data_IF_281801613177
#
_entry.id   IF_281801613177
#
_cell.length_a   1.000
_cell.length_b   1.000
_cell.length_c   1.000
_cell.angle_alpha   90.00
_cell.angle_beta   90.00
_cell.angle_gamma   90.00
#
_symmetry.space_group_name_H-M   'P 1'
#
loop_
_entity.id
_entity.type
_entity.pdbx_description
1 polymer ?
#
# COMPACT_ATOMS: atom_id res chain seq x y z
N UNK A 1 11.49 19.07 -0.42
CA UNK A 1 11.08 18.84 -1.59
C UNK A 1 10.56 17.58 -2.33
N UNK A 2 9.33 16.85 -2.33
CA UNK A 2 9.25 15.85 -2.97
C UNK A 2 9.62 15.51 -4.44
N UNK A 3 10.15 15.10 -4.89
CA UNK A 3 10.93 14.45 -6.23
C UNK A 3 10.23 13.62 -6.69
N UNK A 4 9.63 13.34 -7.61
CA UNK A 4 8.93 11.87 -8.31
C UNK A 4 9.24 12.14 -9.76
N UNK A 5 9.86 10.61 -10.58
CA UNK A 5 9.59 10.80 -11.95
C UNK A 5 9.07 9.85 -12.21
N UNK A 6 8.87 9.45 -14.16
CA UNK A 6 8.23 8.55 -14.42
C UNK A 6 9.81 7.99 -15.45
N UNK A 7 9.51 7.08 -15.96
CA UNK A 7 10.17 6.74 -17.14
C UNK A 7 9.74 5.95 -17.98
N UNK A 8 9.53 5.42 -18.96
CA UNK A 8 9.28 5.45 -20.39
C UNK A 8 10.33 4.35 -20.86
N UNK A 9 9.96 3.20 -20.84
CA UNK A 9 11.31 2.19 -21.21
C UNK A 9 10.38 1.20 -22.26
N UNK A 10 11.30 1.10 -23.65
CA UNK A 10 11.12 0.10 -24.45
C UNK A 10 11.88 -0.92 -24.51
N UNK A 11 11.55 -2.16 -24.64
CA UNK A 11 12.12 -3.31 -25.35
C UNK A 11 12.96 -3.27 -26.51
N UNK A 12 14.25 -3.27 -26.58
CA UNK A 12 14.98 -3.36 -27.89
C UNK A 12 15.50 -4.69 -28.16
N UNK A 13 16.27 -5.55 -27.16
CA UNK A 13 16.66 -6.86 -27.35
C UNK A 13 15.72 -7.63 -26.41
N UNK A 14 14.69 -8.39 -26.95
CA UNK A 14 13.91 -9.31 -26.20
C UNK A 14 14.61 -10.48 -25.38
N UNK A 15 15.56 -10.49 -25.88
CA UNK A 15 16.86 -11.90 -25.52
C UNK A 15 17.37 -11.33 -24.17
N UNK A 16 17.76 -10.60 -24.51
CA UNK A 16 18.40 -9.75 -23.44
C UNK A 16 17.98 -9.18 -22.54
N UNK A 17 16.76 -8.85 -22.82
CA UNK A 17 15.62 -8.42 -21.74
C UNK A 17 15.39 -9.70 -20.50
N UNK A 18 15.07 -11.11 -21.12
CA UNK A 18 14.95 -12.21 -20.54
C UNK A 18 16.01 -12.71 -19.77
N UNK A 19 17.32 -12.67 -19.99
CA UNK A 19 18.14 -13.47 -19.53
C UNK A 19 19.25 -12.53 -18.72
N UNK A 20 19.49 -10.98 -18.84
CA UNK A 20 20.61 -10.20 -18.24
C UNK A 20 20.30 -9.66 -16.73
N UNK A 21 19.41 -10.57 -16.44
CA UNK A 21 19.26 -10.35 -14.96
C UNK A 21 18.11 -11.05 -14.03
N UNK A 22 18.86 -11.52 -12.94
CA UNK A 22 18.45 -12.53 -11.71
C UNK A 22 16.58 -12.15 -11.63
N UNK A 23 16.31 -10.94 -11.96
CA UNK A 23 15.29 -10.32 -11.31
C UNK A 23 14.37 -9.92 -12.80
N UNK A 24 13.19 -9.48 -12.92
CA UNK A 24 12.73 -8.73 -13.98
C UNK A 24 13.36 -7.39 -14.32
N UNK A 25 14.13 -6.87 -15.64
CA UNK A 25 14.52 -6.15 -16.15
C UNK A 25 13.68 -4.77 -15.91
N UNK A 26 12.61 -4.82 -15.79
CA UNK A 26 11.96 -3.29 -15.58
C UNK A 26 12.02 -3.18 -13.94
N UNK A 27 12.01 -3.74 -13.46
CA UNK A 27 12.10 -3.50 -11.97
C UNK A 27 13.55 -3.21 -11.83
N UNK A 28 14.84 -3.52 -12.14
CA UNK A 28 16.14 -3.52 -12.50
C UNK A 28 16.24 -2.07 -13.23
N UNK A 29 16.08 -1.81 -13.98
CA UNK A 29 16.02 -0.14 -14.64
C UNK A 29 15.29 0.87 -13.81
N UNK A 30 13.68 0.70 -13.42
CA UNK A 30 13.53 1.25 -12.25
C UNK A 30 14.30 1.79 -10.85
N UNK A 31 14.99 0.77 -10.53
CA UNK A 31 15.89 1.18 -9.14
C UNK A 31 17.26 1.79 -9.80
N UNK A 32 17.34 1.34 -10.88
CA UNK A 32 18.74 2.08 -11.29
C UNK A 32 18.37 3.60 -11.98
N UNK A 33 17.25 3.74 -12.32
CA UNK A 33 16.59 5.18 -12.56
C UNK A 33 16.35 6.17 -11.09
N UNK A 34 16.26 5.19 -10.12
CA UNK A 34 15.81 6.16 -8.99
C UNK A 34 16.98 6.11 -8.08
N UNK A 35 18.44 5.44 -8.11
CA UNK A 35 19.78 5.43 -8.15
C UNK A 35 19.94 6.88 -8.88
N UNK A 36 19.90 6.90 -9.88
CA UNK A 36 20.37 8.16 -10.97
C UNK A 36 20.00 9.35 -10.70
N UNK A 37 18.55 9.13 -10.61
CA UNK A 37 18.10 10.84 -10.23
C UNK A 37 18.41 11.17 -8.95
N UNK A 38 18.56 10.52 -8.09
CA UNK A 38 19.06 10.69 -6.52
C UNK A 38 20.29 11.54 -6.72
N UNK A 39 21.22 10.87 -7.06
CA UNK A 39 22.92 10.97 -7.74
C UNK A 39 22.75 12.74 -8.27
N UNK A 40 22.05 12.62 -9.14
CA UNK A 40 21.71 13.96 -9.99
C UNK A 40 21.14 14.74 -9.31
N UNK A 41 20.54 14.72 -8.65
CA UNK A 41 19.57 15.79 -7.89
C UNK A 41 20.66 16.42 -6.70
N UNK A 42 21.58 15.55 -6.14
CA UNK A 42 22.34 15.64 -4.92
C UNK A 42 23.20 16.68 -5.08
N UNK A 43 23.63 16.93 -6.81
CA UNK A 43 24.78 17.87 -7.35
C UNK A 43 24.32 18.77 -7.35
N UNK A 44 22.80 19.54 -7.90
CA UNK A 44 21.97 20.73 -7.96
C UNK A 44 21.89 21.54 -6.88
N UNK A 45 22.07 22.90 -6.70
CA UNK A 45 21.03 23.59 -5.97
C UNK A 45 19.92 23.51 -6.28
N UNK A 46 18.98 24.14 -4.76
CA UNK A 46 17.50 24.49 -5.29
C UNK A 46 17.13 25.62 -6.15
N UNK A 47 17.96 26.60 -6.29
CA UNK A 47 17.47 27.38 -7.18
C UNK A 47 17.94 27.08 -8.82
N UNK A 48 18.90 26.75 -9.10
CA UNK A 48 18.94 25.92 -10.33
C UNK A 48 18.25 24.58 -10.50
N UNK A 49 17.94 23.71 -9.75
CA UNK A 49 16.52 22.68 -9.76
C UNK A 49 15.54 23.53 -10.48
N UNK A 50 14.60 24.23 -9.86
CA UNK A 50 13.51 24.90 -10.44
C UNK A 50 13.91 25.12 -12.06
N UNK A 51 15.05 26.02 -12.37
CA UNK A 51 15.42 26.55 -13.42
C UNK A 51 15.92 24.91 -14.80
N UNK A 52 16.42 23.87 -14.29
CA UNK A 52 16.74 23.23 -15.14
C UNK A 52 15.87 21.25 -14.93
N UNK A 53 15.03 21.70 -14.55
CA UNK A 53 13.80 20.30 -14.04
C UNK A 53 13.26 20.11 -15.40
N UNK A 54 13.33 21.18 -16.31
CA UNK A 54 12.10 20.36 -17.32
C UNK A 54 13.43 20.28 -18.71
N UNK A 55 14.36 20.74 -19.28
CA UNK A 55 15.06 20.70 -20.20
C UNK A 55 16.47 19.71 -20.26
N UNK A 56 17.60 20.23 -19.15
CA UNK A 56 18.62 19.68 -18.92
C UNK A 56 18.62 18.71 -17.97
N UNK A 57 17.98 18.82 -17.05
CA UNK A 57 18.26 17.11 -16.25
C UNK A 57 17.73 15.85 -16.41
N UNK A 58 16.65 16.04 -16.92
CA UNK A 58 15.78 14.80 -17.71
C UNK A 58 16.92 13.75 -18.93
N UNK A 59 17.10 14.94 -19.65
CA UNK A 59 18.54 14.41 -20.39
C UNK A 59 19.42 13.76 -19.97
N UNK A 60 20.58 14.38 -19.01
CA UNK A 60 21.54 13.56 -18.06
C UNK A 60 21.11 12.27 -17.64
N UNK A 61 20.15 12.56 -17.06
CA UNK A 61 19.30 11.35 -16.40
C UNK A 61 19.12 10.06 -17.38
N UNK A 62 18.44 10.29 -18.50
CA UNK A 62 18.04 9.49 -19.86
C UNK A 62 19.60 8.80 -19.98
N UNK A 63 20.51 9.53 -20.19
CA UNK A 63 22.06 8.91 -20.93
C UNK A 63 22.74 8.21 -19.95
N UNK A 64 22.37 8.30 -18.72
CA UNK A 64 23.19 7.50 -17.63
C UNK A 64 22.50 6.31 -17.33
N UNK A 65 21.07 6.29 -17.82
CA UNK A 65 19.83 5.08 -17.41
C UNK A 65 20.32 4.70 -18.91
N UNK A 66 20.50 5.35 -20.01
CA UNK A 66 20.47 4.06 -20.99
C UNK A 66 21.98 3.68 -21.41
N UNK A 67 22.81 4.10 -20.57
CA UNK A 67 24.25 3.30 -20.63
C UNK A 67 24.37 2.18 -19.88
N UNK A 68 23.45 2.21 -18.64
CA UNK A 68 23.79 1.21 -17.70
C UNK A 68 22.50 0.07 -18.41
N UNK A 69 21.51 0.26 -18.86
CA UNK A 69 20.19 -0.22 -19.56
C UNK A 69 20.16 -1.60 -20.91
N UNK A 70 21.50 -0.63 -21.43
CA UNK A 70 21.63 -1.48 -22.83
C UNK A 70 22.33 -2.86 -22.80
N UNK A 71 23.16 -3.03 -21.01
CA UNK A 71 23.24 -4.42 -20.83
C UNK A 71 21.98 -5.61 -20.61
N UNK A 72 20.63 -4.69 -20.47
CA UNK A 72 19.58 -5.47 -20.02
C UNK A 72 18.69 -5.37 -21.38
N UNK A 73 19.27 -4.85 -23.04
CA UNK A 73 18.11 -5.40 -23.84
C UNK A 73 17.49 -3.46 -23.53
N UNK A 74 17.16 -2.60 -22.79
CA UNK A 74 16.48 -1.85 -22.12
C UNK A 74 16.84 -0.60 -22.96
N UNK A 75 15.76 -0.26 -23.34
CA UNK A 75 16.25 1.75 -23.73
C UNK A 75 15.13 2.58 -23.38
N UNK A 76 15.92 3.64 -22.60
CA UNK A 76 14.83 4.68 -21.84
C UNK A 76 14.05 5.70 -22.60
N UNK A 77 13.10 5.63 -23.40
CA UNK A 77 12.51 6.82 -24.14
C UNK A 77 12.08 8.00 -23.95
N UNK A 78 11.56 8.08 -22.20
CA UNK A 78 11.61 9.32 -21.92
C UNK A 78 11.57 9.28 -20.47
N UNK A 79 11.57 10.37 -19.35
CA UNK A 79 12.03 10.32 -18.62
C UNK A 79 11.35 11.89 -17.80
N UNK A 80 10.50 12.01 -17.06
CA UNK A 80 9.84 12.83 -16.30
C UNK A 80 9.89 13.03 -15.16
N UNK A 81 10.25 14.48 -14.57
CA UNK A 81 10.74 14.72 -13.27
C UNK A 81 9.50 15.76 -12.91
N UNK A 82 8.52 15.15 -11.87
CA UNK A 82 7.37 15.88 -11.16
C UNK A 82 7.84 16.47 -9.74
N UNK A 83 6.85 17.71 -9.60
CA UNK A 83 7.09 17.91 -7.86
C UNK A 83 5.38 17.40 -7.13
N UNK A 84 6.45 16.24 -6.29
CA UNK A 84 5.51 15.29 -6.04
C UNK A 84 4.85 16.42 -4.87
N UNK A 85 3.93 17.28 -4.63
CA UNK A 85 2.81 18.17 -4.27
C UNK A 85 2.34 17.52 -4.07
N UNK A 86 2.10 17.37 -2.66
CA UNK A 86 0.95 16.54 -1.76
C UNK A 86 -0.77 16.40 -2.31
N UNK A 87 -0.71 16.07 -3.23
CA UNK A 87 -2.22 15.90 -4.25
C UNK A 87 -1.46 14.87 -4.96
N UNK A 88 -0.23 14.40 -5.30
CA UNK A 88 0.08 13.42 -6.48
C UNK A 88 0.36 11.66 -4.98
N UNK A 89 0.74 12.39 -3.83
CA UNK A 89 1.11 11.15 -2.91
C UNK A 89 -0.62 10.63 -2.58
N UNK A 90 -1.81 11.89 -2.41
CA UNK A 90 -2.95 11.58 -2.08
C UNK A 90 -3.50 10.84 -3.34
N UNK A 91 -3.41 10.87 -4.58
CA UNK A 91 -3.88 9.79 -5.90
C UNK A 91 -2.83 8.47 -5.97
N UNK A 92 -1.24 8.39 -5.53
CA UNK A 92 -1.07 7.66 -5.72
C UNK A 92 -0.87 6.50 -4.31
N UNK A 93 -1.60 6.97 -3.21
CA UNK A 93 -1.99 6.63 -1.78
C UNK A 93 -3.25 5.89 -2.32
N UNK A 94 -4.06 6.17 -2.79
CA UNK A 94 -5.18 6.08 -3.11
C UNK A 94 -4.66 5.00 -4.36
N UNK A 95 -3.99 4.80 -5.30
CA UNK A 95 -4.15 4.05 -6.12
C UNK A 95 -3.05 3.05 -5.69
N UNK A 96 -2.38 2.99 -4.60
CA UNK A 96 -1.58 2.60 -3.78
C UNK A 96 -2.61 1.37 -2.94
N UNK A 97 -3.32 2.06 -2.41
CA UNK A 97 -3.93 1.50 -1.74
C UNK A 97 -5.04 0.74 -2.88
N UNK A 98 -5.75 0.90 -3.72
CA UNK A 98 -6.53 0.03 -4.73
C UNK A 98 -5.21 -1.21 -4.87
N UNK A 99 -4.31 -1.30 -5.21
CA UNK A 99 -2.74 -1.76 -5.56
C UNK A 99 -2.60 -3.14 -4.40
N UNK A 100 -2.84 -2.52 -3.37
CA UNK A 100 -2.82 -3.37 -1.65
C UNK A 100 -3.93 -3.62 -1.73
N UNK A 101 -4.78 -3.54 -1.77
CA UNK A 101 -6.50 -3.65 -1.80
C UNK A 101 -6.92 -4.96 -3.16
N UNK A 102 -6.83 -6.58 -2.70
CA UNK A 102 -7.25 -7.23 -4.15
C UNK A 102 -8.87 -7.19 -4.17
N UNK A 103 -9.40 -5.75 -4.61
CA UNK A 103 -10.47 -5.81 -5.32
C UNK A 103 -10.64 -6.78 -6.35
N UNK A 104 -11.30 -8.03 -6.36
CA UNK A 104 -11.29 -9.08 -7.29
C UNK A 104 -11.50 -8.47 -8.63
N UNK A 105 -11.41 -7.93 -9.73
CA UNK A 105 -12.65 -7.75 -10.81
C UNK A 105 -13.50 -8.87 -10.98
N UNK A 106 -14.52 -8.37 -10.99
CA UNK A 106 -15.47 -9.29 -11.20
C UNK A 106 -15.61 -9.72 -12.98
N UNK A 107 -15.46 -10.81 -12.99
CA UNK A 107 -15.38 -11.72 -14.25
C UNK A 107 -16.26 -11.24 -15.03
N UNK A 108 -16.18 -11.27 -16.55
CA UNK A 108 -17.49 -11.08 -17.20
C UNK A 108 -18.39 -12.04 -17.23
N UNK A 109 -19.63 -12.34 -17.37
CA UNK A 109 -20.54 -12.80 -17.27
C UNK A 109 -20.89 -13.73 -18.99
N UNK A 110 -20.22 -15.19 -19.16
CA UNK A 110 -20.14 -16.48 -20.33
C UNK A 110 -20.98 -16.89 -20.12
N UNK A 111 -22.40 -16.75 -18.97
CA UNK A 111 -23.08 -17.78 -18.23
C UNK A 111 -22.51 -19.20 -17.92
N UNK A 112 -21.70 -19.73 -18.02
CA UNK A 112 -21.29 -20.94 -17.20
C UNK A 112 -19.90 -19.91 -16.33
N UNK A 113 -20.11 -20.08 -15.00
CA UNK A 113 -19.33 -19.37 -14.35
C UNK A 113 -18.74 -21.08 -13.07
N UNK A 114 -17.08 -21.20 -12.83
CA UNK A 114 -17.26 -21.97 -11.84
C UNK A 114 -16.45 -20.68 -10.24
N UNK A 115 -17.59 -20.73 -9.47
CA UNK A 115 -17.32 -20.22 -8.76
C UNK A 115 -16.06 -20.88 -7.92
N UNK A 116 -14.81 -20.27 -7.66
CA UNK A 116 -13.79 -21.15 -6.68
C UNK A 116 -14.29 -21.62 -5.26
N UNK A 117 -13.79 -22.29 -4.48
CA UNK A 117 -13.92 -22.50 -2.82
C UNK A 117 -13.24 -21.42 -2.46
N UNK A 118 -14.54 -21.03 -1.30
CA UNK A 118 -14.23 -19.57 -0.13
C UNK A 118 -14.34 -18.01 -1.19
N UNK A 119 -15.10 -18.34 -2.50
CA UNK A 119 -15.77 -17.00 -2.73
C UNK A 119 -17.42 -16.70 -2.79
N UNK A 120 -17.80 -15.84 -2.92
CA UNK A 120 -18.92 -15.58 -2.89
C UNK A 120 -18.86 -14.81 -4.57
N UNK A 121 -19.95 -14.80 -4.71
CA UNK A 121 -20.57 -14.15 -6.19
C UNK A 121 -21.59 -13.51 -5.70
N UNK A 122 -21.56 -12.09 -6.14
CA UNK A 122 -22.80 -11.06 -6.32
C UNK A 122 -24.02 -11.06 -7.23
N UNK A 123 -24.89 -11.53 -7.09
CA UNK A 123 -25.28 -11.03 -8.57
C UNK A 123 -26.59 -10.11 -8.10
N UNK A 124 -25.94 -9.28 -9.31
CA UNK A 124 -26.93 -8.43 -9.63
C UNK A 124 -28.48 -8.64 -11.43
N UNK A 125 -29.51 -8.53 -11.36
CA UNK A 125 -30.46 -8.32 -12.33
C UNK A 125 -31.12 -7.04 -12.08
N UNK A 126 -31.41 -6.52 -13.12
CA UNK A 126 -31.64 -5.16 -13.39
C UNK A 126 -31.30 -4.37 -12.76
N UNK A 127 -29.93 -3.99 -12.46
CA UNK A 127 -29.47 -3.54 -11.13
C UNK A 127 -29.66 -3.37 -9.87
N UNK A 128 -30.42 -4.45 -9.75
CA UNK A 128 -30.77 -5.06 -8.23
C UNK A 128 -30.31 -5.95 -7.57
N UNK A 129 -30.09 -6.29 -6.53
CA UNK A 129 -29.81 -7.38 -5.78
C UNK A 129 -30.56 -8.47 -6.16
N UNK A 130 -29.69 -9.53 -6.91
CA UNK A 130 -30.74 -11.02 -7.10
C UNK A 130 -30.70 -11.79 -5.63
N UNK A 131 -29.24 -12.88 -5.91
CA UNK A 131 -28.98 -13.40 -5.27
C UNK A 131 -27.15 -13.65 -4.87
N UNK A 132 -26.49 -14.24 -3.85
CA UNK A 132 -25.57 -14.50 -3.65
C UNK A 132 -24.96 -15.52 -3.84
N UNK A 133 -24.43 -15.78 -4.73
CA UNK A 133 -23.94 -17.75 -4.66
C UNK A 133 -22.85 -18.37 -4.00
N UNK A 134 -22.82 -19.18 -3.46
CA UNK A 134 -21.65 -19.55 -2.34
C UNK A 134 -21.54 -20.34 -3.40
N UNK A 135 -19.63 -21.05 -3.14
CA UNK A 135 -18.92 -21.91 -3.59
C UNK A 135 -19.69 -23.40 -4.27
N UNK A 136 -20.26 -23.33 -5.61
CA UNK A 136 -20.86 -24.77 -5.77
C UNK A 136 -21.61 -24.35 -7.26
N UNK A 137 -22.29 -23.12 -7.53
CA UNK A 137 -23.24 -23.33 -8.76
C UNK A 137 -22.86 -22.77 -9.81
N UNK A 138 -22.93 -23.25 -11.34
CA UNK A 138 -22.28 -23.10 -11.90
C UNK A 138 -23.48 -22.31 -13.31
N UNK A 139 -24.60 -21.99 -12.90
CA UNK A 139 -25.52 -21.34 -14.27
C UNK A 139 -26.19 -20.12 -13.58
N UNK A 140 -25.65 -19.05 -14.40
CA UNK A 140 -26.00 -17.65 -14.77
C UNK A 140 -26.49 -17.40 -16.55
N UNK A 141 -27.70 -16.91 -15.99
CA UNK A 141 -28.27 -16.15 -17.39
C UNK A 141 -27.52 -14.81 -18.15
N UNK A 142 -26.08 -15.17 -18.76
CA UNK A 142 -25.23 -14.50 -19.54
C UNK A 142 -26.18 -12.91 -19.99
N UNK A 143 -27.55 -12.92 -20.15
CA UNK A 143 -28.40 -11.54 -20.55
C UNK A 143 -28.85 -10.99 -19.88
N UNK A 144 -28.96 -11.06 -18.07
CA UNK A 144 -30.10 -10.64 -17.51
C UNK A 144 -29.04 -10.27 -16.21
N UNK A 145 -28.21 -11.18 -15.95
CA UNK A 145 -27.63 -11.74 -14.92
C UNK A 145 -25.86 -10.80 -14.86
N UNK A 146 -25.67 -9.96 -13.83
CA UNK A 146 -24.04 -9.75 -14.19
C UNK A 146 -23.58 -9.77 -12.45
N UNK A 147 -22.36 -10.04 -12.60
CA UNK A 147 -21.25 -10.34 -11.59
C UNK A 147 -21.25 -8.90 -11.37
N UNK A 148 -21.30 -8.24 -10.16
CA UNK A 148 -21.36 -7.15 -9.45
C UNK A 148 -20.13 -7.17 -8.44
N UNK A 149 -20.05 -7.87 -7.39
CA UNK A 149 -19.32 -8.07 -6.41
C UNK A 149 -18.32 -9.50 -6.78
N UNK A 150 -17.05 -9.93 -6.27
CA UNK A 150 -17.07 -11.03 -5.57
C UNK A 150 -15.54 -10.89 -4.59
N UNK A 151 -16.64 -11.46 -3.46
CA UNK A 151 -15.57 -11.63 -2.18
C UNK A 151 -14.97 -13.30 -1.56
N UNK A 152 -13.57 -13.00 -1.25
CA UNK A 152 -13.44 -13.67 -0.74
C UNK A 152 -13.77 -14.03 0.74
N UNK A 153 -14.14 -15.21 1.30
CA UNK A 153 -15.07 -15.32 2.65
C UNK A 153 -14.10 -15.46 3.62
N UNK A 154 -12.73 -16.99 3.34
CA UNK A 154 -12.46 -17.50 4.24
C UNK A 154 -10.68 -16.94 3.96
N UNK A 155 -10.16 -16.07 3.62
CA UNK A 155 -8.97 -15.66 3.34
C UNK A 155 -8.70 -14.30 4.39
N UNK A 156 -7.80 -14.40 5.40
CA UNK A 156 -7.50 -13.46 6.30
C UNK A 156 -6.75 -12.56 5.05
N UNK A 157 -7.84 -11.28 5.23
CA UNK A 157 -7.51 -10.46 4.49
C UNK A 157 -6.70 -9.35 5.09
N UNK A 158 -5.18 -9.34 5.18
CA UNK A 158 -4.09 -8.08 5.72
C UNK A 158 -4.95 -6.64 5.37
N UNK A 159 -5.18 -6.24 5.99
CA UNK A 159 -5.63 -4.59 5.81
C UNK A 159 -4.33 -4.06 6.48
N UNK A 160 -3.22 -3.54 5.75
CA UNK A 160 -1.85 -2.54 6.04
C UNK A 160 -2.39 -1.17 6.66
N UNK A 161 -2.29 -0.78 7.97
CA UNK A 161 -2.63 0.81 7.95
C UNK A 161 -1.53 1.62 7.99
N UNK A 162 -1.77 2.67 6.68
CA UNK A 162 -0.32 3.42 7.03
C UNK A 162 0.04 4.14 8.01
N UNK A 163 1.26 4.48 8.06
CA UNK A 163 1.96 4.80 8.66
C UNK A 163 1.63 6.22 9.35
N UNK A 164 1.11 6.78 10.36
CA UNK A 164 0.77 7.99 10.74
C UNK A 164 1.58 8.40 11.90
N UNK A 165 2.05 9.58 11.73
CA UNK A 165 2.89 10.36 13.39
C UNK A 165 1.76 10.92 14.41
N UNK A 166 1.89 10.43 15.76
CA UNK A 166 0.66 10.61 16.23
C UNK A 166 1.63 10.64 17.79
N UNK A 167 1.23 11.73 18.64
CA UNK A 167 1.58 12.08 19.81
C UNK A 167 0.97 11.54 20.72
N UNK A 168 1.65 11.27 22.01
CA UNK A 168 1.65 10.03 23.10
C UNK A 168 1.67 11.29 24.30
N UNK A 169 0.77 10.74 25.09
CA UNK A 169 0.28 11.52 26.56
C UNK A 169 1.60 12.38 26.74
N UNK A 170 3.07 11.90 26.89
CA UNK A 170 4.16 12.14 26.84
C UNK A 170 4.49 13.21 25.95
N UNK A 171 4.03 13.57 25.29
CA UNK A 171 4.08 14.41 24.20
C UNK A 171 5.39 14.80 23.25
N UNK A 172 5.42 12.83 23.28
CA UNK A 172 6.63 12.50 22.34
C UNK A 172 5.40 12.13 21.04
N UNK A 173 6.07 12.54 19.43
CA UNK A 173 5.58 12.11 18.59
C UNK A 173 6.17 10.88 18.17
N UNK A 174 5.42 9.79 17.63
CA UNK A 174 5.95 8.51 17.18
C UNK A 174 4.90 7.94 15.88
N UNK A 175 5.49 6.99 15.75
CA UNK A 175 5.14 6.59 14.09
C UNK A 175 4.43 4.79 14.21
N UNK A 176 3.35 4.76 14.02
CA UNK A 176 2.87 3.74 14.39
C UNK A 176 2.10 2.96 12.74
N UNK A 177 2.99 1.60 13.07
CA UNK A 177 2.09 0.96 11.74
C UNK A 177 1.37 0.00 12.22
N UNK A 178 0.13 -1.04 11.73
CA UNK A 178 -0.44 -2.16 12.22
C UNK A 178 -1.01 -2.55 10.80
N UNK A 179 -1.32 -3.87 11.17
CA UNK A 179 -2.41 -5.26 10.10
C UNK A 179 -3.15 -5.42 11.14
N UNK A 180 -4.40 -5.53 9.97
CA UNK A 180 -5.54 -6.24 10.59
C UNK A 180 -6.31 -7.28 9.71
N UNK A 181 -6.50 -8.58 10.42
CA UNK A 181 -6.78 -9.78 9.68
C UNK A 181 -9.00 -9.77 9.93
N UNK A 182 -9.42 -9.46 8.96
CA UNK A 182 -10.75 -9.74 8.81
C UNK A 182 -11.27 -10.73 8.35
N UNK A 183 -12.44 -11.35 8.11
CA UNK A 183 -13.29 -12.22 7.58
C UNK A 183 -14.74 -11.71 7.31
N UNK A 184 -15.05 -12.32 6.01
CA UNK A 184 -16.31 -11.25 5.21
C UNK A 184 -17.74 -12.26 6.18
N UNK A 185 -18.15 -12.01 6.95
CA UNK A 185 -19.55 -13.19 7.57
C UNK A 185 -20.29 -12.88 6.55
N UNK A 186 -21.11 -11.76 6.15
CA UNK A 186 -21.98 -11.79 5.01
C UNK A 186 -21.26 -10.73 3.80
N UNK A 187 -21.30 -11.45 2.33
CA UNK A 187 -20.87 -11.09 1.57
C UNK A 187 -21.92 -9.73 1.06
N UNK A 188 -22.95 -9.94 1.35
CA UNK A 188 -23.97 -9.16 0.70
C UNK A 188 -24.61 -7.82 1.67
N UNK A 189 -23.88 -7.78 3.14
CA UNK A 189 -24.10 -6.56 3.84
C UNK A 189 -21.98 -6.19 3.20
N UNK A 190 -21.41 -6.68 3.16
CA UNK A 190 -20.23 -6.13 2.53
C UNK A 190 -19.94 -5.41 1.45
N UNK A 191 -20.43 -5.62 0.38
CA UNK A 191 -21.16 -4.99 -0.73
C UNK A 191 -21.82 -3.96 -0.88
N UNK A 192 -22.95 -3.84 0.14
CA UNK A 192 -24.28 -2.39 -0.18
C UNK A 192 -24.35 -1.86 1.22
N UNK A 193 -23.41 -2.12 1.95
CA UNK A 193 -23.79 -2.10 3.63
C UNK A 193 -22.65 -0.26 3.66
N UNK A 194 -21.63 -0.09 2.92
CA UNK A 194 -21.11 1.19 2.62
C UNK A 194 -20.34 1.57 1.32
N UNK A 195 -20.90 2.49 0.65
CA UNK A 195 -19.99 3.52 -0.21
C UNK A 195 -18.80 3.20 -0.58
N UNK A 196 -18.42 2.61 -1.47
CA UNK A 196 -17.09 2.40 -1.79
C UNK A 196 -16.72 0.87 -1.24
N UNK A 197 -15.19 0.75 -1.01
CA UNK A 197 -14.89 -0.63 -0.79
C UNK A 197 -15.25 -0.50 0.74
N UNK A 198 -15.35 -1.46 1.65
CA UNK A 198 -15.84 -2.26 3.09
C UNK A 198 -14.17 -1.84 3.68
N UNK A 199 -13.42 -2.47 3.00
CA UNK A 199 -12.10 -2.35 3.58
C UNK A 199 -11.38 -1.09 4.21
N UNK A 200 -11.97 -0.01 3.17
CA UNK A 200 -11.47 1.40 3.12
C UNK A 200 -11.86 1.94 4.82
N UNK A 201 -13.52 2.04 4.57
CA UNK A 201 -13.89 2.14 6.11
C UNK A 201 -13.07 1.20 7.38
N UNK A 202 -13.32 0.36 7.33
CA UNK A 202 -12.56 -0.19 8.41
C UNK A 202 -11.24 0.28 8.69
N UNK A 203 -10.21 0.74 7.40
CA UNK A 203 -8.88 1.63 7.86
C UNK A 203 -9.33 2.76 8.48
N UNK A 204 -10.49 3.05 8.17
CA UNK A 204 -10.68 4.96 8.49
C UNK A 204 -10.84 4.83 10.13
N UNK A 205 -11.70 3.42 10.37
CA UNK A 205 -12.16 3.41 11.96
C UNK A 205 -11.11 2.68 12.62
N UNK A 206 -10.00 1.70 11.91
CA UNK A 206 -8.33 1.34 12.82
C UNK A 206 -8.03 2.85 13.13
N UNK A 207 -7.44 3.44 12.15
CA UNK A 207 -6.88 4.84 12.13
C UNK A 207 -7.32 6.05 13.52
N UNK A 208 -8.76 6.03 13.29
CA UNK A 208 -9.37 6.76 14.04
C UNK A 208 -9.44 6.26 15.91
N UNK A 209 -9.65 4.90 15.87
CA UNK A 209 -9.29 3.94 17.45
C UNK A 209 -7.63 4.08 17.85
N UNK A 210 -6.96 4.18 16.65
CA UNK A 210 -5.66 4.01 16.97
C UNK A 210 -5.08 5.33 17.51
N UNK A 211 -5.84 5.90 16.94
CA UNK A 211 -5.11 7.59 17.22
C UNK A 211 -5.74 8.04 18.91
N UNK A 212 -7.16 7.29 18.73
CA UNK A 212 -7.82 7.61 20.05
C UNK A 212 -7.17 7.38 21.61
N UNK A 213 -6.60 5.93 21.15
CA UNK A 213 -6.22 4.86 22.39
C UNK A 213 -4.50 5.49 22.73
N UNK A 214 -3.95 5.74 21.67
CA UNK A 214 -2.61 5.83 21.94
C UNK A 214 -2.14 6.93 22.42
N UNK A 215 -3.55 8.26 22.40
CA UNK A 215 -3.31 9.77 23.06
C UNK A 215 -3.33 9.45 24.63
N UNK A 216 -4.03 8.76 24.59
CA UNK A 216 -3.80 8.11 26.54
C UNK A 216 -3.19 7.48 27.20
N UNK A 217 -2.20 6.56 26.24
CA UNK A 217 -0.74 5.87 26.57
C UNK A 217 0.45 6.59 26.85
N UNK A 218 1.33 5.89 27.95
CA UNK A 218 2.75 7.09 28.02
C UNK A 218 3.31 6.04 26.52
N UNK A 219 4.55 6.61 26.39
CA UNK A 219 5.58 6.13 25.47
C UNK A 219 6.08 4.45 25.86
N UNK A 220 6.00 4.68 27.35
CA UNK A 220 6.85 3.33 27.80
C UNK A 220 5.85 2.09 28.22
N UNK A 221 4.51 2.52 28.26
CA UNK A 221 3.50 1.78 28.05
C UNK A 221 3.11 0.93 26.31
N UNK A 222 3.63 1.74 25.80
CA UNK A 222 3.75 1.07 24.60
C UNK A 222 4.63 0.20 24.27
N UNK A 223 5.97 0.13 24.56
CA UNK A 223 6.86 -0.31 24.95
C UNK A 223 6.24 -1.64 25.46
N UNK A 224 6.04 -1.91 27.38
CA UNK A 224 5.55 -2.69 27.55
C UNK A 224 4.43 -3.82 26.73
N UNK A 225 5.22 -5.13 26.62
CA UNK A 225 3.75 -5.92 25.76
C UNK A 225 2.68 -6.47 26.61
N UNK A 226 2.47 -6.06 28.02
CA UNK A 226 1.28 -6.45 28.16
C UNK A 226 0.19 -5.47 28.26
N UNK A 227 0.65 -3.73 27.94
CA UNK A 227 -0.33 -3.06 27.59
C UNK A 227 -1.00 -2.83 25.45
N UNK A 228 0.71 -3.49 25.09
CA UNK A 228 0.29 -3.97 24.07
C UNK A 228 -1.29 -5.02 23.41
N UNK A 229 -1.12 -5.84 24.45
CA UNK A 229 -2.24 -6.78 24.57
C UNK A 229 -3.70 -6.38 24.26
N UNK A 230 -3.87 -4.89 25.57
CA UNK A 230 -5.34 -4.11 25.68
C UNK A 230 -5.63 -3.45 24.43
N UNK A 231 -4.41 -2.63 24.03
CA UNK A 231 -4.40 -2.13 23.03
C UNK A 231 -5.22 -2.45 21.84
N UNK A 232 -4.71 -3.88 21.65
CA UNK A 232 -5.02 -4.35 20.42
C UNK A 232 -6.54 -5.14 20.93
N UNK A 233 -6.59 -5.41 21.66
CA UNK A 233 -8.10 -5.75 22.09
C UNK A 233 -9.68 -4.37 22.19
N UNK A 234 -9.19 -3.29 22.20
CA UNK A 234 -9.96 -2.51 22.07
C UNK A 234 -9.97 -2.13 20.53
N UNK A 235 -9.13 -1.94 20.24
CA UNK A 235 -8.81 -2.00 18.70
C UNK A 235 -10.43 -2.96 18.34
N UNK A 236 -9.76 -3.66 18.28
CA UNK A 236 -10.75 -4.89 17.61
C UNK A 236 -11.79 -4.73 17.83
N UNK A 237 -12.31 -4.92 19.05
CA UNK A 237 -13.71 -4.30 19.87
C UNK A 237 -14.55 -3.12 18.87
N UNK A 238 -13.57 -1.67 19.05
CA UNK A 238 -14.31 -0.88 17.99
C UNK A 238 -14.34 -1.14 16.64
N UNK A 239 -13.86 -2.24 16.02
CA UNK A 239 -13.81 -2.45 14.83
C UNK A 239 -15.03 -3.37 14.52
N UNK A 240 -15.59 -4.37 15.53
CA UNK A 240 -16.18 -4.90 15.46
C UNK A 240 -17.27 -4.91 15.89
N UNK A 241 -17.69 -3.43 16.47
CA UNK A 241 -19.05 -2.66 16.17
C UNK A 241 -19.12 -2.37 15.28
N UNK A 242 -18.34 -1.04 14.55
CA UNK A 242 -18.73 -0.86 13.21
C UNK A 242 -18.81 -1.81 12.28
N UNK A 243 -18.09 -3.19 12.53
CA UNK A 243 -18.15 -3.96 11.38
C UNK A 243 -19.47 -4.95 11.07
N UNK A 244 -20.64 -5.01 12.26
CA UNK A 244 -21.65 -5.56 12.12
C UNK A 244 -22.19 -5.12 11.15
N UNK A 245 -22.18 -3.68 11.06
CA UNK A 245 -22.90 -3.08 9.72
C UNK A 245 -22.50 -3.03 8.43
N UNK A 246 -21.26 -3.62 8.50
CA UNK A 246 -20.54 -3.73 7.11
C UNK A 246 -20.28 -5.18 6.66
N UNK A 247 -20.89 -6.46 7.24
CA UNK A 247 -20.88 -7.51 7.39
C UNK A 247 -19.16 -8.22 7.48
N UNK A 248 -18.54 -7.64 8.25
CA UNK A 248 -17.05 -8.03 8.48
C UNK A 248 -17.40 -8.26 9.36
N UNK A 249 -16.32 -9.23 10.51
CA UNK A 249 -15.58 -9.55 11.15
C UNK A 249 -14.24 -9.39 11.56
N UNK A 250 -13.27 -8.63 12.60
CA UNK A 250 -11.52 -8.55 12.95
C UNK A 250 -11.44 -10.09 13.76
N UNK A 251 -10.69 -10.59 13.55
CA UNK A 251 -10.42 -11.98 14.02
C UNK A 251 -9.03 -11.43 14.70
N UNK A 252 -8.38 -10.52 14.11
CA UNK A 252 -7.04 -10.30 14.76
C UNK A 252 -6.56 -8.92 14.39
N UNK A 253 -5.91 -7.80 15.62
CA UNK A 253 -4.83 -6.18 14.90
C UNK A 253 -3.73 -6.58 15.92
N UNK A 254 -2.58 -6.13 14.87
CA UNK A 254 -1.27 -5.98 15.54
C UNK A 254 -0.81 -4.62 15.09
N UNK A 255 -0.81 -4.43 16.09
CA UNK A 255 -0.33 -2.61 16.09
C UNK A 255 1.43 -3.09 16.23
N UNK A 256 2.22 -2.10 15.50
CA UNK A 256 3.89 -1.99 15.72
C UNK A 256 4.52 -0.66 15.94
N UNK A 257 5.23 -0.23 16.58
CA UNK A 257 5.90 0.89 16.27
C UNK A 257 6.63 1.29 14.85
N UNK A 258 6.99 2.13 14.31
CA UNK A 258 8.39 2.19 13.18
C UNK A 258 9.21 3.50 14.31
N UNK A 259 10.14 2.52 15.10
CA UNK A 259 11.07 3.16 15.56
C UNK A 259 12.17 3.98 14.90
N UNK A 260 12.25 3.59 13.54
CA UNK A 260 13.56 4.01 12.60
C UNK A 260 13.01 5.86 12.72
N UNK A 261 12.45 6.32 13.62
CA UNK A 261 12.52 7.90 12.91
C UNK A 261 12.69 9.03 14.36
N UNK A 262 12.01 8.14 15.56
CA UNK A 262 12.21 8.81 17.00
C UNK A 262 13.83 8.91 17.51
N UNK A 263 14.51 7.72 17.50
CA UNK A 263 15.83 7.17 17.74
C UNK A 263 16.49 8.10 17.29
N UNK A 264 17.05 8.75 15.90
CA UNK A 264 17.98 9.39 15.65
C UNK A 264 18.34 11.23 16.50
N UNK A 265 17.36 11.22 17.40
CA UNK A 265 17.24 12.80 17.76
C UNK A 265 17.36 12.61 19.55
N UNK A 266 17.03 11.61 20.41
CA UNK A 266 17.08 11.37 21.89
C UNK A 266 17.77 10.74 22.51
N UNK A 267 18.82 10.49 22.29
CA UNK A 267 19.87 9.51 23.12
C UNK A 267 21.26 9.79 23.08
N UNK A 268 21.99 10.93 23.82
CA UNK A 268 23.51 10.50 24.08
C UNK A 268 23.91 9.59 24.71
N UNK A 269 23.02 8.62 25.31
CA UNK A 269 23.94 7.76 26.34
C UNK A 269 22.78 6.13 26.60
N UNK A 270 23.46 5.67 25.00
CA UNK A 270 23.53 4.01 25.85
C UNK A 270 24.38 3.52 24.74
N UNK A 271 25.62 2.94 25.13
CA UNK A 271 26.60 3.00 24.62
C UNK A 271 26.82 1.15 25.12
N UNK A 272 27.40 0.20 24.48
CA UNK A 272 27.40 -1.26 24.50
C UNK A 272 25.97 -2.13 24.50
N UNK A 273 25.80 -2.82 23.23
CA UNK A 273 25.84 -4.36 23.28
C UNK A 273 25.87 -4.38 21.27
N UNK A 274 26.92 -4.61 21.03
CA UNK A 274 27.06 -5.21 19.63
C UNK A 274 26.43 -6.39 19.25
N UNK A 275 25.46 -6.43 17.75
CA UNK A 275 26.01 -6.73 16.52
C UNK A 275 24.98 -6.71 15.64
N UNK A 276 24.95 -6.43 14.30
CA UNK A 276 24.87 -7.60 13.26
C UNK A 276 23.10 -7.34 12.73
N UNK A 277 22.63 -6.91 11.47
CA UNK A 277 22.43 -6.66 10.13
C UNK A 277 21.00 -6.78 10.25
N UNK A 278 20.04 -5.89 9.52
CA UNK A 278 19.11 -6.28 8.38
C UNK A 278 18.78 -4.75 8.02
N UNK A 279 18.58 -4.33 6.74
CA UNK A 279 18.32 -3.03 6.69
C UNK A 279 17.53 -3.37 5.25
N UNK A 280 16.27 -3.25 5.42
CA UNK A 280 14.41 -2.91 4.96
C UNK A 280 14.33 -2.02 3.68
N UNK A 281 13.70 -1.83 2.81
CA UNK A 281 13.62 -1.33 1.33
C UNK A 281 13.53 -0.22 1.23
N UNK A 282 14.01 0.85 0.90
CA UNK A 282 14.11 2.25 1.25
C UNK A 282 12.81 3.03 0.48
N UNK A 283 12.24 3.94 1.76
CA UNK A 283 11.55 5.41 1.58
C UNK A 283 12.30 6.40 1.64
N UNK A 284 13.07 7.35 0.23
CA UNK A 284 14.07 8.25 0.65
C UNK A 284 12.92 9.75 0.61
N UNK A 285 12.83 10.46 1.75
CA UNK A 285 12.39 11.41 1.83
C UNK A 285 13.75 12.17 2.15
N UNK A 286 13.24 13.83 0.86
CA UNK A 286 14.83 14.99 0.71
C UNK A 286 14.15 16.05 1.17
N UNK A 287 14.68 16.43 2.45
CA UNK A 287 14.96 17.92 2.43
C UNK A 287 16.02 18.38 2.00
N UNK A 288 15.54 19.36 0.68
CA UNK A 288 16.55 20.76 0.69
C UNK A 288 16.08 21.81 1.66
#
# INVERSE_FOLDING_TARGET
MFVGGCIDVKIVDPRLASYGTEDNPIYAAHELALSTIRSEIRKITLDDFNKEKNDTLPKKIMESINAAAKRWGLECLKCWIHDSGARLMSRIEKMMSNILYHDIEPPMNFGIHFVPKNTAYIIERYGKYFKTLPASSLFLNPFLDKIAYVHKIRTELLLNIPSHPIRTKDNVIMFIKGWVNFEIVDPKLASYGVEGSPLYAVSQVAKTTIRSELREITLKDIWNTKISWELNNKIMESINVAGKSWGLECISCRVKEDVSITWKDSLPRLNNIEHSFISLPWRSWFLV
#
